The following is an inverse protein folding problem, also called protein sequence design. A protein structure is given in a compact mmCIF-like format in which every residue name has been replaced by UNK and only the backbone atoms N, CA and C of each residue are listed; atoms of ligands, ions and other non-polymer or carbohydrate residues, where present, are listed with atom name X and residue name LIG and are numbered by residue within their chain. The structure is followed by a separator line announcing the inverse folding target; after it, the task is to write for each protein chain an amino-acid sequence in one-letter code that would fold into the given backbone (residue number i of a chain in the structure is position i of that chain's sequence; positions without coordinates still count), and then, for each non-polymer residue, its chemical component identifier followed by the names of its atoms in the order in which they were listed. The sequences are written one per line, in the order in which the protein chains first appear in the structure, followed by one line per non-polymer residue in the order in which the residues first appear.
data_IF_160622121692
#
_entry.id   IF_160622121692
#
_cell.length_a   1.000
_cell.length_b   1.000
_cell.length_c   1.000
_cell.angle_alpha   90.00
_cell.angle_beta   90.00
_cell.angle_gamma   90.00
#
_symmetry.space_group_name_H-M   'P 1'
#
loop_
_entity.id
_entity.type
_entity.pdbx_description
1 polymer ?
#
# COMPACT_ATOMS: atom_id res chain seq x y z
N UNK A 1 26.74 2.12 -4.00
CA UNK A 1 27.77 0.87 -4.31
C UNK A 1 28.69 1.56 -3.39
N UNK A 2 29.14 0.31 -2.99
CA UNK A 2 30.83 0.51 -1.84
C UNK A 2 32.06 1.05 -2.64
N UNK A 3 31.60 1.25 -4.25
CA UNK A 3 32.35 1.48 -5.56
C UNK A 3 32.89 3.20 -5.14
N UNK A 4 31.34 3.81 -5.13
CA UNK A 4 31.37 5.05 -4.96
C UNK A 4 31.60 5.70 -3.33
N UNK A 5 31.20 4.56 -2.53
CA UNK A 5 31.22 5.11 -1.15
C UNK A 5 32.70 6.29 -1.01
N UNK A 6 32.57 7.12 -0.06
CA UNK A 6 33.29 7.82 0.56
C UNK A 6 34.30 7.24 1.69
N UNK A 7 35.42 7.78 2.20
CA UNK A 7 36.13 6.66 3.29
C UNK A 7 35.63 6.30 4.25
N UNK A 8 34.74 7.57 4.97
CA UNK A 8 33.97 7.10 6.36
C UNK A 8 33.04 6.23 6.05
N UNK A 9 32.30 5.85 4.65
CA UNK A 9 31.22 4.77 4.57
C UNK A 9 31.84 3.27 4.47
N UNK A 10 33.27 3.54 3.99
CA UNK A 10 33.97 2.45 4.04
C UNK A 10 34.23 2.02 4.89
N UNK A 11 35.17 2.72 5.93
CA UNK A 11 35.75 2.91 7.41
C UNK A 11 34.45 1.92 8.30
N UNK A 12 33.11 2.46 8.20
CA UNK A 12 32.25 1.89 8.46
C UNK A 12 32.08 0.35 8.22
N UNK A 13 31.93 -0.06 6.77
CA UNK A 13 31.89 -1.23 6.21
C UNK A 13 33.11 -2.27 6.68
N UNK A 14 34.19 -1.69 6.62
CA UNK A 14 35.62 -2.37 6.72
C UNK A 14 35.24 -2.78 8.68
N UNK A 15 34.83 -2.04 9.19
CA UNK A 15 34.93 -2.50 10.71
C UNK A 15 33.53 -3.52 10.58
N UNK A 16 32.31 -3.59 10.04
CA UNK A 16 31.31 -4.33 10.28
C UNK A 16 31.96 -5.73 9.72
N UNK A 17 32.59 -5.85 8.44
CA UNK A 17 32.88 -6.99 8.14
C UNK A 17 33.88 -7.96 9.11
N UNK A 18 34.90 -6.84 9.85
CA UNK A 18 36.06 -7.71 10.40
C UNK A 18 35.19 -8.17 11.97
N UNK A 19 34.29 -7.20 12.25
CA UNK A 19 33.19 -8.28 13.40
C UNK A 19 32.54 -9.00 13.13
N UNK A 20 32.02 -9.29 11.93
CA UNK A 20 31.14 -10.14 11.04
C UNK A 20 32.09 -11.65 11.35
N UNK A 21 33.09 -11.25 10.19
CA UNK A 21 34.46 -12.24 9.88
C UNK A 21 34.61 -12.77 12.23
N UNK A 22 35.01 -12.34 12.43
CA UNK A 22 35.99 -12.34 14.07
C UNK A 22 36.87 -12.80 13.92
N UNK A 23 38.04 -12.62 12.91
CA UNK A 23 39.53 -13.26 12.48
C UNK A 23 40.43 -13.13 13.94
N UNK A 24 41.27 -14.26 14.13
CA UNK A 24 41.77 -14.06 14.61
C UNK A 24 43.47 -13.16 14.87
N UNK A 25 43.60 -12.06 15.02
CA UNK A 25 45.29 -11.79 14.80
C UNK A 25 45.82 -11.79 16.20
N UNK A 26 47.25 -12.39 15.89
CA UNK A 26 48.42 -11.67 16.47
C UNK A 26 49.16 -10.46 16.55
N UNK A 27 48.92 -9.85 16.17
CA UNK A 27 49.68 -8.30 15.75
C UNK A 27 48.83 -7.36 15.71
N UNK A 28 49.42 -6.20 15.26
CA UNK A 28 48.62 -4.90 15.22
C UNK A 28 49.02 -4.72 13.64
N UNK A 29 49.94 -4.95 13.23
CA UNK A 29 50.30 -4.74 11.71
C UNK A 29 49.55 -6.05 10.92
N UNK A 30 49.28 -7.10 11.43
CA UNK A 30 47.50 -8.11 11.07
C UNK A 30 46.29 -7.04 10.80
N UNK A 31 46.44 -6.55 11.92
CA UNK A 31 44.64 -5.96 11.48
C UNK A 31 44.69 -4.37 10.78
N UNK A 32 45.95 -3.85 10.40
CA UNK A 32 46.06 -2.82 9.45
C UNK A 32 45.91 -3.33 8.29
N UNK A 33 47.14 -5.01 7.81
CA UNK A 33 47.30 -5.63 6.54
C UNK A 33 45.48 -5.82 5.76
N UNK A 34 44.63 -6.22 7.18
CA UNK A 34 43.48 -6.65 7.03
C UNK A 34 42.52 -5.25 6.51
N UNK A 35 42.43 -4.41 7.24
CA UNK A 35 41.75 -3.07 7.27
C UNK A 35 42.30 -2.95 5.85
N UNK A 36 43.70 -2.70 5.11
CA UNK A 36 44.17 -2.14 3.98
C UNK A 36 43.62 -3.24 2.43
N UNK A 37 43.09 -4.99 2.63
CA UNK A 37 42.55 -5.09 1.91
C UNK A 37 41.18 -4.73 1.68
N UNK A 38 40.30 -5.10 2.89
CA UNK A 38 38.56 -4.52 3.06
C UNK A 38 38.67 -3.38 2.28
N UNK A 39 39.38 -2.21 2.31
CA UNK A 39 39.53 -0.83 1.73
C UNK A 39 39.59 -1.00 0.45
N UNK A 40 40.09 -2.26 -0.31
CA UNK A 40 40.76 -1.89 -1.78
C UNK A 40 39.37 -3.19 -2.21
N UNK A 41 39.02 -3.43 -1.41
CA UNK A 41 38.24 -4.62 -2.04
C UNK A 41 37.04 -4.17 -2.30
N UNK A 42 36.44 -3.24 -1.23
CA UNK A 42 34.93 -1.70 -1.13
C UNK A 42 35.52 -1.18 -2.26
N UNK A 43 36.71 -0.58 -2.38
CA UNK A 43 36.54 0.74 -4.03
C UNK A 43 36.33 -0.35 -4.80
N UNK A 44 36.38 -1.60 -5.02
CA UNK A 44 35.97 -1.99 -6.54
C UNK A 44 34.79 -3.20 -6.14
N UNK A 45 34.16 -3.00 -4.85
CA UNK A 45 33.07 -3.79 -5.06
C UNK A 45 31.28 -3.25 -5.25
N UNK A 46 30.88 -3.89 -6.41
CA UNK A 46 29.33 -3.25 -7.07
C UNK A 46 28.36 -3.59 -6.03
N UNK A 47 28.65 -4.11 -4.65
CA UNK A 47 27.47 -4.07 -3.76
C UNK A 47 27.48 -3.22 -2.96
N UNK A 48 26.48 -2.40 -2.96
CA UNK A 48 26.00 -1.90 -1.45
C UNK A 48 26.81 -2.39 -0.10
N UNK A 49 27.00 -1.48 0.93
CA UNK A 49 27.56 -2.35 2.14
C UNK A 49 26.96 -3.31 2.80
N UNK A 50 25.32 -3.26 2.83
CA UNK A 50 24.16 -3.51 3.21
C UNK A 50 23.49 -5.14 2.34
N UNK A 51 24.20 -4.76 0.94
CA UNK A 51 24.21 -5.78 0.23
C UNK A 51 25.32 -6.76 0.03
N UNK A 52 26.28 -6.56 0.80
CA UNK A 52 27.04 -6.83 1.39
C UNK A 52 27.28 -7.69 2.40
N UNK A 53 26.89 -7.13 4.01
CA UNK A 53 26.50 -7.81 5.03
C UNK A 53 25.23 -8.78 4.62
N UNK A 54 24.66 -8.86 4.06
CA UNK A 54 23.50 -9.86 3.71
C UNK A 54 24.09 -10.90 2.59
N UNK A 55 24.92 -10.48 1.60
CA UNK A 55 25.75 -11.87 1.21
C UNK A 55 26.54 -12.73 2.42
N UNK A 56 27.12 -12.15 3.59
CA UNK A 56 27.74 -12.50 4.55
C UNK A 56 26.75 -14.04 4.99
N UNK A 57 25.37 -13.19 5.62
CA UNK A 57 24.58 -13.66 6.64
C UNK A 57 23.76 -14.98 5.76
N UNK A 58 23.75 -14.72 4.25
CA UNK A 58 23.35 -15.84 3.53
C UNK A 58 24.36 -16.82 3.23
N UNK A 59 25.80 -16.52 2.98
CA UNK A 59 26.39 -17.38 3.13
C UNK A 59 26.68 -18.11 4.61
N UNK A 60 26.69 -17.28 6.00
CA UNK A 60 26.61 -18.03 7.00
C UNK A 60 25.70 -18.79 6.95
N UNK A 61 24.55 -18.81 6.86
CA UNK A 61 23.33 -19.65 6.48
C UNK A 61 23.09 -21.28 5.35
N UNK A 62 24.25 -20.88 4.79
CA UNK A 62 24.08 -22.04 3.89
C UNK A 62 23.41 -22.34 2.34
N UNK A 63 22.90 -20.64 2.26
CA UNK A 63 21.89 -20.05 1.08
C UNK A 63 22.13 -19.83 0.59
N UNK A 64 24.16 -19.52 -0.21
CA UNK A 64 24.53 -18.49 -0.75
C UNK A 64 25.62 -20.10 -1.82
N UNK A 65 25.22 -19.88 -2.75
CA UNK A 65 25.70 -20.56 -4.07
C UNK A 65 26.66 -19.99 -4.94
N UNK A 66 27.51 -20.30 -5.13
CA UNK A 66 28.53 -20.44 -6.48
C UNK A 66 27.51 -20.12 -7.46
N UNK A 67 28.59 -19.45 -8.42
CA UNK A 67 27.96 -19.40 -9.74
C UNK A 67 28.25 -21.15 -10.44
N UNK A 68 27.22 -21.77 -11.01
CA UNK A 68 27.39 -22.86 -11.47
C UNK A 68 28.36 -23.28 -12.67
N UNK A 69 29.81 -24.03 -12.40
CA UNK A 69 30.68 -24.28 -13.03
C UNK A 69 29.99 -24.96 -14.82
N UNK A 70 30.95 -25.12 -15.43
CA UNK A 70 30.89 -25.65 -17.10
C UNK A 70 29.93 -27.03 -16.33
N UNK A 71 30.10 -27.61 -15.69
CA UNK A 71 29.23 -28.85 -15.82
C UNK A 71 28.04 -29.09 -14.75
N UNK A 72 27.97 -27.87 -14.32
CA UNK A 72 26.06 -27.24 -13.81
C UNK A 72 26.51 -27.41 -11.95
N UNK A 73 27.50 -27.87 -11.78
CA UNK A 73 27.81 -28.01 -10.15
C UNK A 73 28.00 -26.63 -9.76
N UNK A 74 27.21 -26.54 -8.59
CA UNK A 74 27.22 -25.18 -7.79
C UNK A 74 27.92 -25.62 -6.68
N UNK A 75 28.74 -25.07 -6.00
CA UNK A 75 29.20 -25.05 -4.57
C UNK A 75 28.46 -24.28 -3.42
N UNK A 76 28.55 -24.64 -2.30
CA UNK A 76 27.80 -23.75 -1.02
C UNK A 76 29.01 -23.16 -0.98
N UNK A 77 29.24 -21.69 -0.93
CA UNK A 77 29.92 -20.97 -0.79
C UNK A 77 30.15 -20.83 1.08
N UNK A 78 31.43 -21.71 1.77
CA UNK A 78 32.07 -21.26 2.79
C UNK A 78 32.27 -19.82 3.36
N UNK A 79 31.92 -20.15 4.73
CA UNK A 79 32.40 -19.15 5.47
C UNK A 79 33.62 -18.97 5.92
N UNK A 80 34.56 -18.09 6.01
CA UNK A 80 36.80 -17.87 6.21
C UNK A 80 36.63 -17.14 7.31
N UNK A 81 37.47 -17.77 8.27
CA UNK A 81 38.11 -17.06 9.48
C UNK A 81 39.58 -16.16 9.37
N UNK A 82 40.21 -15.94 7.58
CA UNK A 82 40.38 -14.87 7.53
C UNK A 82 40.57 -13.98 6.28
N UNK A 83 40.65 -13.27 6.22
CA UNK A 83 40.54 -11.88 5.27
C UNK A 83 41.39 -12.20 4.20
N UNK A 84 40.71 -12.74 3.16
CA UNK A 84 41.22 -12.52 2.12
C UNK A 84 40.54 -12.57 0.91
N UNK A 85 41.03 -11.53 -0.07
CA UNK A 85 40.48 -10.99 -1.02
C UNK A 85 39.87 -11.53 -2.38
N UNK A 86 40.54 -13.02 -2.38
CA UNK A 86 40.05 -14.19 -3.53
C UNK A 86 38.46 -14.63 -2.85
N UNK A 87 38.44 -14.81 -1.75
CA UNK A 87 36.79 -15.67 -0.49
C UNK A 87 36.06 -14.39 -0.56
N UNK A 88 36.39 -12.77 -0.37
CA UNK A 88 35.91 -11.65 -0.11
C UNK A 88 35.10 -11.34 -1.49
N UNK A 89 35.61 -12.18 -2.83
CA UNK A 89 35.31 -11.71 -4.06
C UNK A 89 33.82 -12.72 -4.24
N UNK A 90 34.56 -14.08 -3.92
CA UNK A 90 33.81 -15.32 -4.00
C UNK A 90 31.91 -15.28 -3.76
N UNK A 91 31.96 -14.68 -2.69
CA UNK A 91 30.58 -14.01 -1.81
C UNK A 91 29.98 -13.21 -2.59
N UNK A 92 31.51 -12.09 -3.35
CA UNK A 92 30.28 -11.36 -4.20
C UNK A 92 29.51 -11.55 -5.36
N UNK A 93 30.45 -12.38 -6.07
CA UNK A 93 29.69 -13.21 -7.43
C UNK A 93 28.38 -13.62 -7.13
N UNK A 94 28.74 -14.82 -6.00
CA UNK A 94 27.62 -15.95 -5.25
C UNK A 94 26.26 -15.12 -5.01
N UNK A 95 26.48 -13.38 -4.20
CA UNK A 95 25.38 -12.98 -4.45
C UNK A 95 24.59 -12.15 -5.78
N UNK A 96 25.82 -11.65 -6.46
CA UNK A 96 25.33 -11.22 -7.61
C UNK A 96 24.27 -12.05 -8.52
N UNK A 97 24.58 -13.63 -8.34
CA UNK A 97 24.08 -14.36 -9.26
C UNK A 97 22.92 -14.83 -8.50
N UNK A 98 22.31 -14.90 -7.26
CA UNK A 98 21.27 -15.13 -6.15
C UNK A 98 20.42 -13.61 -6.47
N UNK A 99 20.68 -12.67 -6.89
CA UNK A 99 20.10 -11.35 -7.31
C UNK A 99 19.33 -11.67 -8.29
N UNK A 100 20.01 -12.11 -9.37
CA UNK A 100 19.48 -12.54 -10.77
C UNK A 100 18.55 -13.60 -11.04
N UNK A 101 18.92 -14.45 -9.95
CA UNK A 101 17.87 -15.77 -10.00
C UNK A 101 16.46 -15.40 -8.85
N UNK A 102 16.64 -14.71 -8.07
CA UNK A 102 15.17 -13.76 -7.91
C UNK A 102 14.61 -12.91 -8.47
N UNK A 103 15.00 -12.31 -9.21
CA UNK A 103 14.42 -11.18 -10.42
C UNK A 103 14.39 -11.62 -11.17
N UNK A 104 14.74 -13.30 -11.85
CA UNK A 104 14.09 -14.00 -12.76
C UNK A 104 12.61 -14.60 -12.02
N UNK A 105 12.87 -15.01 -11.13
CA UNK A 105 11.80 -15.63 -10.11
C UNK A 105 10.69 -14.53 -9.89
N UNK A 106 10.92 -13.60 -9.39
CA UNK A 106 10.21 -12.42 -9.49
C UNK A 106 9.61 -12.30 -10.72
N UNK A 107 9.55 -12.06 -12.08
CA UNK A 107 9.52 -11.81 -13.08
C UNK A 107 8.49 -13.31 -13.51
N UNK A 108 9.30 -14.67 -13.39
CA UNK A 108 8.43 -15.76 -13.82
C UNK A 108 7.07 -15.29 -13.24
N UNK A 109 7.14 -15.38 -11.27
CA UNK A 109 5.70 -14.86 -10.91
C UNK A 109 5.00 -13.90 -11.70
N UNK A 110 5.44 -13.07 -11.69
CA UNK A 110 4.18 -11.77 -12.47
C UNK A 110 3.91 -12.10 -13.52
N UNK A 111 5.15 -12.91 -14.34
CA UNK A 111 3.64 -13.51 -15.79
C UNK A 111 2.71 -14.64 -15.62
N UNK A 112 3.19 -15.55 -14.83
CA UNK A 112 2.02 -16.68 -14.17
C UNK A 112 1.13 -15.32 -13.63
N UNK A 113 1.33 -14.41 -12.79
CA UNK A 113 0.05 -14.00 -11.97
C UNK A 113 -0.70 -13.57 -12.97
N UNK A 114 0.10 -12.62 -13.93
CA UNK A 114 -1.01 -11.86 -15.23
C UNK A 114 -1.35 -12.67 -16.41
N UNK A 115 -0.88 -14.14 -16.26
CA UNK A 115 -1.60 -15.40 -17.04
C UNK A 115 -2.88 -15.55 -16.50
N UNK A 116 -3.07 -15.83 -15.08
CA UNK A 116 -3.92 -16.51 -14.08
C UNK A 116 -4.94 -15.28 -14.23
N UNK A 117 -4.76 -13.77 -13.95
CA UNK A 117 -5.63 -13.18 -13.68
C UNK A 117 -5.00 -11.98 -14.96
N UNK A 118 -5.42 -11.81 -16.21
CA UNK A 118 -5.30 -10.54 -17.29
C UNK A 118 -5.59 -9.68 -16.59
N UNK A 119 -4.61 -8.17 -16.01
CA UNK A 119 -4.77 -7.35 -15.55
C UNK A 119 -6.02 -6.69 -16.35
N UNK A 120 -7.20 -6.23 -15.41
CA UNK A 120 -8.23 -5.69 -16.10
C UNK A 120 -8.32 -4.56 -17.00
N UNK A 121 -8.30 -4.51 -18.06
CA UNK A 121 -8.61 -3.46 -19.44
C UNK A 121 -8.92 -2.51 -18.38
N UNK A 122 -7.91 -1.27 -18.93
CA UNK A 122 -8.25 0.05 -18.11
C UNK A 122 -9.31 0.40 -18.62
N UNK A 123 -10.59 0.75 -18.03
CA UNK A 123 -12.07 0.73 -18.58
C UNK A 123 -11.92 2.41 -19.79
N UNK A 124 -11.96 2.18 -20.70
CA UNK A 124 -11.88 3.43 -21.56
C UNK A 124 -13.14 4.16 -20.89
N UNK A 125 -12.59 5.83 -20.96
CA UNK A 125 -13.52 6.81 -21.04
C UNK A 125 -14.96 6.77 -21.11
N UNK A 126 -15.34 5.75 -22.68
CA UNK A 126 -16.59 5.74 -22.97
C UNK A 126 -17.54 4.75 -22.22
N UNK A 127 -16.68 3.76 -21.56
CA UNK A 127 -17.21 2.75 -20.53
C UNK A 127 -17.24 3.49 -19.29
N UNK A 128 -16.38 4.48 -18.95
CA UNK A 128 -16.93 5.03 -17.59
C UNK A 128 -17.84 5.78 -17.87
N UNK A 129 -18.74 6.29 -18.66
CA UNK A 129 -19.71 7.01 -18.80
C UNK A 129 -20.60 6.22 -18.85
N UNK A 130 -20.63 5.05 -19.91
CA UNK A 130 -21.70 4.38 -19.93
C UNK A 130 -21.92 3.97 -17.99
N UNK A 131 -20.78 3.39 -17.02
CA UNK A 131 -21.13 2.92 -15.81
C UNK A 131 -21.51 3.94 -15.32
N UNK A 132 -21.19 5.38 -15.17
CA UNK A 132 -22.20 6.53 -14.67
C UNK A 132 -23.62 6.28 -15.10
N UNK A 133 -24.20 6.69 -16.04
CA UNK A 133 -25.61 6.65 -16.65
C UNK A 133 -26.18 5.46 -15.90
N UNK A 134 -25.89 3.95 -16.35
CA UNK A 134 -26.08 3.18 -15.66
C UNK A 134 -26.74 3.29 -14.07
N UNK A 135 -25.37 3.86 -13.38
CA UNK A 135 -25.27 4.23 -11.70
C UNK A 135 -26.66 5.26 -11.91
N UNK A 136 -26.53 6.28 -12.35
CA UNK A 136 -27.50 7.33 -12.31
C UNK A 136 -29.34 6.59 -12.15
N UNK A 137 -29.33 5.45 -13.60
CA UNK A 137 -30.88 4.67 -13.62
C UNK A 137 -31.03 4.17 -12.53
N UNK A 138 -30.33 3.10 -11.98
CA UNK A 138 -30.22 2.29 -11.05
C UNK A 138 -30.35 3.45 -9.97
N UNK A 139 -29.90 4.53 -9.41
CA UNK A 139 -30.08 5.07 -8.63
C UNK A 139 -31.64 6.34 -8.46
N UNK A 140 -31.91 6.49 -9.40
CA UNK A 140 -33.50 7.11 -9.90
C UNK A 140 -34.84 5.89 -9.82
N UNK A 141 -34.29 4.43 -10.29
CA UNK A 141 -36.00 3.52 -9.97
C UNK A 141 -35.58 3.15 -8.05
N UNK A 142 -34.25 3.70 -7.47
CA UNK A 142 -34.72 3.08 -6.14
C UNK A 142 -34.94 4.85 -5.44
N UNK A 143 -34.68 5.85 -5.86
CA UNK A 143 -35.60 7.21 -5.19
C UNK A 143 -36.70 7.44 -5.54
N UNK A 144 -37.57 6.55 -6.74
CA UNK A 144 -38.95 6.40 -6.79
C UNK A 144 -39.49 5.13 -6.01
N UNK A 145 -38.33 3.96 -5.61
CA UNK A 145 -39.02 3.04 -5.03
C UNK A 145 -38.98 2.90 -3.44
N UNK A 146 -38.19 3.69 -2.87
CA UNK A 146 -37.77 3.56 -1.86
C UNK A 146 -37.43 5.20 -1.02
N UNK A 147 -37.71 6.05 -1.87
CA UNK A 147 -37.50 7.50 -1.08
C UNK A 147 -36.04 7.78 -1.06
N UNK A 148 -35.15 7.19 -1.37
CA UNK A 148 -33.70 7.55 -0.67
C UNK A 148 -32.30 7.05 -2.16
N UNK A 149 -31.59 7.22 -2.05
CA UNK A 149 -30.25 7.43 -2.89
C UNK A 149 -29.28 6.45 -2.10
N UNK A 150 -28.61 5.26 -2.79
CA UNK A 150 -27.43 4.84 -1.84
C UNK A 150 -26.14 5.40 -2.29
N UNK A 151 -26.24 6.17 -3.61
CA UNK A 151 -25.18 6.71 -4.22
C UNK A 151 -24.98 7.85 -3.03
N UNK A 152 -25.63 8.59 -2.50
CA UNK A 152 -25.25 9.78 -1.20
C UNK A 152 -24.95 10.15 -1.30
N UNK A 153 -23.14 10.04 -1.01
CA UNK A 153 -22.04 10.36 -0.70
C UNK A 153 -21.10 11.08 -1.90
N UNK A 154 -21.33 10.63 -3.36
CA UNK A 154 -21.00 10.43 -4.69
C UNK A 154 -22.32 11.82 -5.23
N UNK A 155 -23.10 12.04 -4.63
CA UNK A 155 -23.85 12.79 -5.28
C UNK A 155 -23.49 14.42 -4.26
N UNK A 156 -23.56 13.74 -3.37
CA UNK A 156 -23.12 15.17 -2.04
C UNK A 156 -21.52 15.65 -2.46
N UNK A 157 -20.93 15.39 -3.02
CA UNK A 157 -19.24 15.81 -3.78
C UNK A 157 -19.63 16.64 -5.22
N UNK A 158 -20.38 15.91 -5.80
CA UNK A 158 -21.07 16.71 -7.27
C UNK A 158 -21.84 18.33 -6.57
N UNK A 159 -22.35 17.68 -5.47
CA UNK A 159 -23.50 19.12 -5.04
C UNK A 159 -22.13 20.35 -4.39
N UNK A 160 -21.43 19.35 -3.85
CA UNK A 160 -20.18 20.11 -3.17
C UNK A 160 -19.51 21.09 -3.69
N UNK A 161 -19.29 20.21 -5.27
CA UNK A 161 -18.10 21.07 -6.27
C UNK A 161 -19.26 22.21 -6.55
N UNK A 162 -20.40 21.95 -6.96
CA UNK A 162 -21.33 22.88 -7.86
C UNK A 162 -21.89 24.67 -7.66
N UNK A 163 -21.47 24.24 -6.18
CA UNK A 163 -21.80 25.94 -5.69
C UNK A 163 -22.01 25.74 -3.99
N UNK A 164 -21.93 24.82 -3.13
CA UNK A 164 -21.89 24.73 -1.76
C UNK A 164 -20.85 25.47 -0.97
N UNK A 165 -20.21 25.82 -1.12
CA UNK A 165 -18.69 27.12 -1.08
C UNK A 165 -19.25 28.41 -0.39
N UNK A 166 -20.76 28.73 0.04
CA UNK A 166 -21.61 29.65 0.30
C UNK A 166 -21.94 29.35 2.07
N UNK A 167 -21.94 27.83 1.93
CA UNK A 167 -22.24 27.80 3.47
C UNK A 167 -20.39 26.91 4.30
N UNK A 168 -20.41 27.29 5.17
CA UNK A 168 -19.27 26.80 5.99
C UNK A 168 -19.22 25.30 6.31
N UNK A 169 -19.68 24.57 5.58
CA UNK A 169 -19.43 23.18 5.30
C UNK A 169 -18.26 22.63 5.69
N UNK A 170 -16.83 22.85 5.60
CA UNK A 170 -16.04 22.87 6.25
C UNK A 170 -16.19 22.55 7.94
N UNK A 171 -17.00 23.47 8.31
CA UNK A 171 -17.43 23.54 10.00
C UNK A 171 -18.10 22.14 10.45
N UNK A 172 -19.12 22.06 9.64
CA UNK A 172 -19.64 20.76 9.58
C UNK A 172 -19.49 19.78 9.57
N UNK A 173 -18.74 19.09 8.61
CA UNK A 173 -17.88 18.37 8.19
C UNK A 173 -16.78 18.12 9.38
N UNK A 174 -15.95 19.29 9.81
CA UNK A 174 -15.00 18.79 11.16
C UNK A 174 -16.13 18.42 12.40
N UNK A 175 -17.17 19.04 12.67
CA UNK A 175 -18.18 19.05 13.89
C UNK A 175 -18.14 17.49 13.79
N UNK A 176 -19.08 17.08 12.60
CA UNK A 176 -19.44 15.66 12.44
C UNK A 176 -18.59 14.44 12.28
N UNK A 177 -17.10 14.64 11.69
CA UNK A 177 -15.98 13.61 12.15
C UNK A 177 -15.64 13.71 13.47
N UNK A 178 -16.21 14.54 14.14
CA UNK A 178 -15.77 14.04 15.76
C UNK A 178 -17.10 13.97 16.27
N UNK A 179 -18.18 14.16 15.84
CA UNK A 179 -18.98 13.77 16.72
C UNK A 179 -19.55 11.96 16.27
N UNK A 180 -19.63 11.28 17.41
CA UNK A 180 -19.36 9.88 17.80
C UNK A 180 -21.00 9.88 18.69
N UNK A 181 -22.11 9.75 18.16
CA UNK A 181 -23.52 9.51 19.11
C UNK A 181 -23.29 7.90 19.56
N UNK A 182 -23.09 8.21 20.27
CA UNK A 182 -23.68 7.03 21.20
C UNK A 182 -25.16 6.86 21.07
N UNK A 183 -26.18 6.47 20.71
CA UNK A 183 -27.43 6.17 20.66
C UNK A 183 -28.08 4.75 21.30
N UNK A 184 -28.33 4.77 22.93
CA UNK A 184 -28.49 3.88 23.34
C UNK A 184 -30.05 3.13 22.94
N UNK A 185 -30.67 2.31 21.86
CA UNK A 185 -31.76 2.36 22.17
C UNK A 185 -32.02 1.92 23.61
N UNK A 186 -33.00 2.42 23.92
CA UNK A 186 -33.97 2.27 25.02
C UNK A 186 -35.49 1.26 24.35
N UNK A 187 -34.92 0.33 24.36
CA UNK A 187 -35.73 -0.72 24.10
C UNK A 187 -37.07 -0.28 25.58
N UNK A 188 -37.94 -0.04 25.10
CA UNK A 188 -39.33 0.36 26.07
C UNK A 188 -38.99 0.07 27.37
N UNK A 189 -38.78 -0.01 28.59
CA UNK A 189 -39.12 -0.46 29.81
C UNK A 189 -40.49 -0.28 29.90
N UNK A 190 -41.14 -1.57 29.37
CA UNK A 190 -42.59 -2.14 29.65
C UNK A 190 -42.12 -2.97 31.19
N UNK A 191 -42.41 -2.85 32.42
CA UNK A 191 -42.78 -3.22 33.58
C UNK A 191 -43.61 -4.46 33.77
N UNK A 192 -42.85 -5.64 32.83
CA UNK A 192 -43.21 -6.76 32.50
C UNK A 192 -42.41 -7.58 33.08
N UNK A 193 -43.04 -8.61 34.73
CA UNK A 193 -42.63 -9.20 35.46
C UNK A 193 -42.08 -10.59 35.05
N UNK A 194 -40.71 -10.80 34.43
CA UNK A 194 -39.96 -12.08 33.70
C UNK A 194 -38.79 -11.63 33.46
N UNK A 195 -37.63 -11.75 34.34
CA UNK A 195 -36.48 -11.92 34.56
C UNK A 195 -36.06 -12.69 32.89
N UNK A 196 -35.60 -11.54 32.26
CA UNK A 196 -34.97 -12.19 31.08
C UNK A 196 -33.41 -11.81 31.00
N UNK A 197 -32.78 -12.85 30.24
CA UNK A 197 -30.87 -11.87 30.82
C UNK A 197 -30.70 -10.54 29.70
N UNK A 198 -30.14 -10.16 30.94
CA UNK A 198 -29.55 -8.53 30.65
C UNK A 198 -28.99 -8.69 29.08
N UNK A 199 -30.04 -8.36 27.86
CA UNK A 199 -28.69 -7.86 26.38
C UNK A 199 -28.81 -6.87 26.31
N UNK A 200 -27.25 -6.94 26.65
CA UNK A 200 -26.15 -5.66 26.44
C UNK A 200 -26.74 -5.03 25.29
N UNK A 201 -27.38 -3.72 25.33
CA UNK A 201 -28.02 -2.94 24.28
C UNK A 201 -27.27 -3.01 23.24
N UNK A 202 -27.09 -3.21 22.14
CA UNK A 202 -26.22 -3.27 20.64
C UNK A 202 -26.34 -1.91 20.67
N UNK A 203 -25.04 -1.27 20.56
CA UNK A 203 -24.27 -0.44 20.03
C UNK A 203 -24.56 -0.17 18.82
N UNK A 204 -25.36 0.56 18.08
CA UNK A 204 -24.68 0.98 16.52
C UNK A 204 -24.55 2.13 16.55
N UNK A 205 -22.92 2.05 16.08
CA UNK A 205 -22.47 2.85 15.42
C UNK A 205 -22.66 3.28 14.26
N UNK A 206 -23.74 4.36 14.59
CA UNK A 206 -24.19 5.40 13.55
C UNK A 206 -23.17 6.04 12.66
N UNK A 207 -23.08 6.18 11.82
CA UNK A 207 -22.14 7.14 10.82
C UNK A 207 -22.75 8.61 10.95
N UNK A 208 -23.09 9.21 12.04
CA UNK A 208 -23.57 10.30 11.55
C UNK A 208 -23.26 11.26 10.48
N UNK A 209 -22.07 10.56 9.39
CA UNK A 209 -21.82 11.29 8.60
C UNK A 209 -22.56 11.25 7.12
N UNK A 210 -22.81 10.15 7.51
CA UNK A 210 -23.66 9.43 6.64
C UNK A 210 -24.77 9.92 6.15
N UNK A 211 -25.35 9.61 7.91
CA UNK A 211 -26.77 9.89 7.65
C UNK A 211 -26.45 11.80 7.64
N UNK A 212 -26.22 12.67 7.85
CA UNK A 212 -26.16 13.90 7.40
C UNK A 212 -25.59 14.09 6.16
N UNK A 213 -25.01 13.06 5.16
CA UNK A 213 -24.60 13.23 3.53
C UNK A 213 -26.23 12.75 3.46
N UNK A 214 -26.98 11.68 3.81
CA UNK A 214 -28.24 11.35 3.40
C UNK A 214 -29.56 12.55 3.22
N UNK A 215 -29.10 13.30 4.88
CA UNK A 215 -29.98 14.10 4.87
C UNK A 215 -29.99 15.51 3.59
N UNK A 216 -28.61 15.84 3.73
CA UNK A 216 -28.12 16.95 2.67
C UNK A 216 -28.67 16.82 1.10
N UNK A 217 -28.51 15.27 0.87
CA UNK A 217 -29.00 15.18 -0.39
C UNK A 217 -30.45 15.04 -0.72
N UNK A 218 -31.13 14.50 0.06
CA UNK A 218 -32.56 14.20 0.37
C UNK A 218 -32.96 15.73 0.28
N UNK A 219 -32.77 16.86 1.16
CA UNK A 219 -32.82 17.94 1.28
C UNK A 219 -32.88 18.67 -0.04
N UNK A 220 -31.74 18.47 -0.21
CA UNK A 220 -31.40 18.94 -2.45
C UNK A 220 -32.13 18.25 -2.77
N UNK A 221 -32.45 17.57 -3.05
CA UNK A 221 -33.63 16.41 -4.12
C UNK A 221 -34.84 17.33 -3.76
N UNK A 222 -35.39 17.38 -2.79
CA UNK A 222 -36.83 18.25 -2.36
C UNK A 222 -36.69 19.74 -3.02
N UNK A 223 -35.96 20.04 -2.28
CA UNK A 223 -35.65 21.75 -2.90
C UNK A 223 -35.81 21.77 -4.41
N UNK A 224 -35.33 20.99 -4.90
CA UNK A 224 -35.18 21.13 -6.45
C UNK A 224 -36.36 20.17 -7.26
N UNK A 225 -36.63 19.75 -6.43
CA UNK A 225 -38.03 19.05 -7.20
C UNK A 225 -37.84 17.93 -7.95
N UNK A 226 -36.59 17.35 -7.90
CA UNK A 226 -35.66 16.27 -8.55
C UNK A 226 -36.35 15.06 -8.76
N UNK A 227 -37.80 14.37 -7.88
CA UNK A 227 -38.84 13.89 -7.16
C UNK A 227 -40.06 13.39 -8.77
N UNK A 228 -39.65 14.89 -9.10
CA UNK A 228 -40.59 14.73 -10.36
C UNK A 228 -40.41 14.88 -11.57
N UNK A 229 -39.21 14.82 -11.91
CA UNK A 229 -38.14 14.63 -12.86
C UNK A 229 -38.74 13.58 -13.92
N UNK A 230 -38.57 13.35 -15.09
CA UNK A 230 -38.64 12.03 -16.01
C UNK A 230 -36.75 11.36 -16.12
N UNK A 231 -36.95 10.24 -15.74
CA UNK A 231 -35.72 9.30 -15.84
C UNK A 231 -34.42 9.97 -16.55
N UNK A 232 -34.54 10.78 -17.82
CA UNK A 232 -33.69 11.19 -18.67
C UNK A 232 -33.04 12.64 -18.52
N UNK A 233 -34.19 13.47 -18.22
CA UNK A 233 -34.02 14.93 -17.31
C UNK A 233 -33.13 14.80 -15.69
N UNK A 234 -33.17 13.74 -14.95
CA UNK A 234 -32.78 13.31 -14.11
C UNK A 234 -30.97 12.97 -14.41
N UNK A 235 -30.84 12.04 -15.21
CA UNK A 235 -29.73 11.68 -15.88
C UNK A 235 -28.83 12.80 -16.27
N UNK A 236 -29.60 13.59 -17.58
CA UNK A 236 -28.84 14.68 -18.13
C UNK A 236 -28.64 16.35 -16.78
N UNK A 237 -29.69 16.16 -15.55
CA UNK A 237 -28.90 17.09 -14.76
C UNK A 237 -27.60 16.47 -14.01
N UNK A 238 -27.36 15.70 -13.60
CA UNK A 238 -26.32 14.82 -12.97
C UNK A 238 -24.96 14.84 -14.15
N UNK A 239 -25.16 15.04 -15.26
CA UNK A 239 -23.73 14.57 -15.75
C UNK A 239 -24.02 16.39 -16.82
N UNK A 240 -24.57 17.00 -16.50
CA UNK A 240 -24.55 18.50 -16.30
C UNK A 240 -23.55 19.01 -15.38
N UNK A 241 -23.90 18.72 -13.98
CA UNK A 241 -22.99 18.72 -13.22
C UNK A 241 -21.82 18.39 -12.78
N UNK A 242 -21.70 16.93 -12.99
CA UNK A 242 -20.35 16.38 -13.45
C UNK A 242 -19.34 17.15 -14.88
N UNK A 243 -20.01 17.17 -15.57
CA UNK A 243 -19.14 18.17 -16.63
C UNK A 243 -18.62 19.51 -15.80
N UNK A 244 -20.11 20.31 -15.64
CA UNK A 244 -19.50 21.57 -14.47
C UNK A 244 -18.34 21.78 -13.19
N UNK A 245 -18.13 20.49 -12.89
CA UNK A 245 -17.51 19.54 -11.39
C UNK A 245 -16.21 19.59 -11.93
N UNK A 246 -16.03 19.18 -13.27
CA UNK A 246 -14.79 18.96 -13.77
C UNK A 246 -13.72 20.23 -15.12
N UNK A 247 -14.49 21.11 -14.97
CA UNK A 247 -14.00 22.15 -15.89
C UNK A 247 -13.16 23.32 -14.83
#
# INVERSE_FOLDING_TARGET
MLKWSNDQEISVFTARVLNFINPKFNDQNEIELAEVELYSFAKKCELTADEYILALELAADGKLFTEPNEEGNSGKVKLFREIDRLKLGEVKSAFLYYKTLDEQYKLGKSKIKSFLAPPKQEITTEEKKAQRINFYKTDYKRLQQEGKVLGATYFYDLIKKNGLEKVNLRFVEQILNNFIPETIETNGISHSEQMQPIKLPRIKKQDVKVFFIDAVVSAYIEKEKLKKLSESEWIDYWECIFELANI
#
